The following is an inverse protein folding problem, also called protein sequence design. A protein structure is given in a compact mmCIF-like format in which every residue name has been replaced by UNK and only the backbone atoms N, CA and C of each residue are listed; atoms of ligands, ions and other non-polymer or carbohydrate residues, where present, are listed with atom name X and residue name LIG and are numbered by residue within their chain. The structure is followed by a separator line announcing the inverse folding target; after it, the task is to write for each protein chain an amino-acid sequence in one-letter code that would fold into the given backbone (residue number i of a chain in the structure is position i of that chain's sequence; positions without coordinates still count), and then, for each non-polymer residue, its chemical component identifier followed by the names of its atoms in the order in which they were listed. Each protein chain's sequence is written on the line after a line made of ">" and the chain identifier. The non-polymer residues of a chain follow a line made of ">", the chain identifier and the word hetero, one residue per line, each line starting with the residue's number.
data_IF_959494483525
#
_entry.id   IF_959494483525
#
_cell.length_a   1.000
_cell.length_b   1.000
_cell.length_c   1.000
_cell.angle_alpha   90.00
_cell.angle_beta   90.00
_cell.angle_gamma   90.00
#
_symmetry.space_group_name_H-M   'P 1'
#
loop_
_entity.id
_entity.type
_entity.pdbx_description
1 polymer ?
#
# COMPACT_ATOMS: atom_id res chain seq x y z
N UNK A 1 2.41 38.58 -12.20
CA UNK A 1 1.20 37.95 -11.12
C UNK A 1 1.86 36.84 -9.95
N UNK A 2 2.81 36.46 -9.89
CA UNK A 2 2.62 35.59 -9.07
C UNK A 2 4.18 36.30 -7.86
N UNK A 3 4.06 37.38 -8.39
CA UNK A 3 5.11 38.91 -7.81
C UNK A 3 4.27 39.61 -6.93
N UNK A 4 3.19 40.28 -7.76
CA UNK A 4 2.36 40.95 -7.14
C UNK A 4 0.57 40.74 -7.56
N UNK A 5 0.53 39.38 -6.96
CA UNK A 5 -0.69 38.45 -6.74
C UNK A 5 -1.95 39.88 -6.50
N UNK A 6 -3.20 40.04 -7.18
CA UNK A 6 -4.43 41.27 -6.85
C UNK A 6 -4.56 40.46 -5.46
N UNK A 7 -5.15 41.62 -4.94
CA UNK A 7 -5.79 41.26 -3.10
C UNK A 7 -6.54 40.46 -2.90
N UNK A 8 -7.28 39.98 -3.87
CA UNK A 8 -8.11 39.47 -3.94
C UNK A 8 -7.94 37.39 -4.33
N UNK A 9 -7.18 37.50 -4.82
CA UNK A 9 -6.54 36.26 -5.20
C UNK A 9 -5.10 35.47 -4.31
N UNK A 10 -5.14 34.33 -4.29
CA UNK A 10 -4.45 33.18 -2.96
C UNK A 10 -4.05 32.25 -4.10
N UNK A 11 -2.79 32.01 -4.68
CA UNK A 11 -2.05 30.62 -4.92
C UNK A 11 -1.80 29.74 -4.45
N UNK A 12 -2.51 28.36 -4.71
CA UNK A 12 -2.32 26.94 -4.29
C UNK A 12 -1.85 26.34 -4.82
N UNK A 13 -0.38 25.88 -4.93
CA UNK A 13 0.23 24.96 -5.68
C UNK A 13 0.44 23.86 -4.77
N UNK A 14 -0.30 22.27 -5.33
CA UNK A 14 -0.01 21.47 -4.78
C UNK A 14 0.49 19.99 -6.00
N UNK A 15 1.70 19.61 -5.02
CA UNK A 15 2.34 18.94 -6.06
C UNK A 15 3.61 17.82 -5.10
N UNK A 16 3.34 16.59 -5.41
CA UNK A 16 4.15 15.91 -4.93
C UNK A 16 5.65 15.74 -5.59
N UNK A 17 6.09 16.28 -6.45
CA UNK A 17 7.68 16.40 -6.92
C UNK A 17 8.02 17.68 -6.47
N UNK A 18 8.21 18.65 -5.46
CA UNK A 18 8.94 19.66 -5.17
C UNK A 18 10.10 20.39 -6.09
N UNK A 19 10.68 18.99 -6.14
CA UNK A 19 12.06 19.34 -6.33
C UNK A 19 12.05 19.79 -8.34
N UNK A 20 10.52 19.42 -9.20
CA UNK A 20 10.62 19.95 -10.09
C UNK A 20 9.77 21.26 -10.02
N UNK A 21 9.45 21.98 -9.02
CA UNK A 21 8.98 23.64 -9.18
C UNK A 21 10.61 23.86 -8.96
N UNK A 22 10.19 25.15 -10.56
CA UNK A 22 11.17 26.15 -10.82
C UNK A 22 11.52 27.27 -9.35
N UNK A 23 12.76 27.43 -9.17
CA UNK A 23 12.99 27.77 -8.04
C UNK A 23 12.67 29.48 -7.83
N UNK A 24 12.06 29.94 -9.16
CA UNK A 24 11.07 31.17 -9.04
C UNK A 24 9.70 31.07 -8.34
N UNK A 25 9.31 30.46 -8.20
CA UNK A 25 8.26 29.72 -7.56
C UNK A 25 8.23 29.50 -6.46
N UNK A 26 9.34 28.91 -5.79
CA UNK A 26 9.51 28.14 -4.28
C UNK A 26 9.85 29.35 -3.65
N UNK A 27 10.94 30.46 -4.05
CA UNK A 27 11.18 31.73 -3.48
C UNK A 27 9.85 32.69 -3.30
N UNK A 28 8.62 32.58 -3.94
CA UNK A 28 8.28 33.24 -3.66
C UNK A 28 6.38 32.67 -2.99
N UNK A 29 6.76 31.44 -2.76
CA UNK A 29 6.05 30.76 -1.68
C UNK A 29 5.89 30.22 -0.27
N UNK A 30 5.22 30.02 -0.11
CA UNK A 30 4.93 29.49 1.61
C UNK A 30 4.96 27.77 1.67
N UNK A 31 6.15 27.06 1.79
CA UNK A 31 5.82 25.88 1.76
C UNK A 31 5.46 24.88 2.97
N UNK A 32 4.50 24.17 3.00
CA UNK A 32 4.14 23.16 3.41
C UNK A 32 4.48 21.80 3.47
N UNK A 33 5.53 21.27 4.05
CA UNK A 33 5.30 19.40 3.58
C UNK A 33 4.51 18.51 4.42
N UNK A 34 3.80 17.86 3.70
CA UNK A 34 2.76 16.94 4.69
C UNK A 34 3.79 15.63 4.18
N UNK A 35 3.47 14.97 5.44
CA UNK A 35 3.90 13.86 5.66
C UNK A 35 3.06 12.38 5.15
N UNK A 36 3.45 11.31 4.77
CA UNK A 36 2.57 10.16 4.45
C UNK A 36 1.73 9.77 6.23
N UNK A 37 0.52 9.28 5.81
CA UNK A 37 -0.20 9.07 6.96
C UNK A 37 -0.54 7.89 7.68
N UNK A 38 -0.01 7.35 9.14
CA UNK A 38 0.41 6.69 9.53
C UNK A 38 -0.06 5.21 9.30
N UNK A 39 -0.28 4.03 9.52
CA UNK A 39 -0.81 2.97 9.47
C UNK A 39 -1.63 2.74 9.87
N UNK A 40 -1.70 3.18 11.59
CA UNK A 40 -2.83 3.20 12.35
C UNK A 40 -3.63 4.44 12.22
N UNK A 41 -3.13 5.42 11.41
CA UNK A 41 -4.41 6.65 11.82
C UNK A 41 -5.36 6.72 10.48
N UNK A 42 -4.73 5.82 9.51
CA UNK A 42 -5.61 5.15 8.38
C UNK A 42 -6.33 3.95 8.78
N UNK A 43 -5.91 3.31 9.42
CA UNK A 43 -6.96 1.84 10.07
C UNK A 43 -7.56 2.85 11.23
N UNK A 44 -7.59 3.45 12.40
CA UNK A 44 -8.21 4.26 13.13
C UNK A 44 -9.94 5.28 12.02
N UNK A 45 -9.02 5.67 10.98
CA UNK A 45 -10.39 6.47 10.18
C UNK A 45 -10.97 5.18 9.34
N UNK A 46 -10.78 4.08 8.92
CA UNK A 46 -11.72 3.26 8.31
C UNK A 46 -12.75 2.98 9.33
N UNK A 47 -12.03 2.21 10.59
CA UNK A 47 -12.77 1.53 11.72
C UNK A 47 -13.96 2.63 11.68
N UNK A 48 -14.14 4.12 12.32
CA UNK A 48 -15.00 4.78 12.34
C UNK A 48 -15.78 4.91 11.27
N UNK A 49 -15.35 4.82 10.22
CA UNK A 49 -16.67 5.11 8.83
C UNK A 49 -16.93 3.74 9.25
N UNK A 50 -16.91 2.38 9.14
CA UNK A 50 -17.37 1.30 9.04
C UNK A 50 -18.22 0.85 10.02
N UNK A 51 -17.55 1.68 11.47
CA UNK A 51 -19.09 1.78 12.44
C UNK A 51 -19.93 2.74 12.22
N UNK A 52 -20.12 3.74 11.67
CA UNK A 52 -21.23 4.76 11.79
C UNK A 52 -21.80 4.24 10.70
N UNK A 53 -21.73 3.19 9.73
CA UNK A 53 -22.41 2.47 8.84
C UNK A 53 -23.04 1.27 9.10
N UNK A 54 -22.34 0.49 10.74
CA UNK A 54 -22.78 -0.42 10.96
C UNK A 54 -22.35 -1.76 10.00
N UNK A 55 -20.87 -1.70 9.62
CA UNK A 55 -20.47 -2.81 9.08
C UNK A 55 -19.35 -3.41 9.39
N UNK A 56 -19.49 -4.56 10.23
CA UNK A 56 -18.37 -5.14 11.15
C UNK A 56 -17.11 -5.33 10.04
N UNK A 57 -15.91 -5.70 10.77
CA UNK A 57 -14.86 -6.13 10.21
C UNK A 57 -13.69 -6.63 10.91
N UNK A 58 -12.83 -7.37 10.80
CA UNK A 58 -11.58 -8.17 11.04
C UNK A 58 -10.64 -6.95 10.80
N UNK A 59 -9.83 -6.70 12.57
CA UNK A 59 -8.53 -6.02 12.65
C UNK A 59 -7.91 -6.30 11.44
N UNK A 60 -7.23 -7.65 10.91
CA UNK A 60 -6.14 -7.43 10.38
C UNK A 60 -6.88 -6.94 8.86
N UNK A 61 -7.81 -6.91 8.26
CA UNK A 61 -8.60 -6.46 7.17
C UNK A 61 -8.14 -5.21 6.85
N UNK A 62 -8.84 -4.46 8.02
CA UNK A 62 -8.28 -3.15 7.80
C UNK A 62 -6.74 -2.71 7.80
N UNK A 63 -6.01 -2.91 8.56
CA UNK A 63 -4.46 -2.94 8.95
C UNK A 63 -3.94 -3.44 6.91
N UNK A 64 -4.41 -4.46 6.46
CA UNK A 64 -3.90 -4.83 5.39
C UNK A 64 -4.50 -3.70 4.01
N UNK A 65 -5.94 -3.26 4.14
CA UNK A 65 -6.39 -1.86 3.40
C UNK A 65 -5.33 -0.58 3.91
N UNK A 66 -4.58 -0.33 4.76
CA UNK A 66 -4.27 0.67 5.61
C UNK A 66 -2.60 0.70 5.05
N UNK A 67 -2.29 -0.31 4.92
CA UNK A 67 -1.00 -0.83 4.68
C UNK A 67 -0.81 -0.54 2.82
N UNK A 68 -1.31 -1.18 2.60
CA UNK A 68 -1.53 -0.94 1.13
C UNK A 68 -1.81 0.10 0.23
N UNK A 69 -2.62 1.60 1.12
CA UNK A 69 -2.65 2.90 0.62
C UNK A 69 -1.00 3.39 0.95
N UNK A 70 -0.50 2.84 1.23
CA UNK A 70 0.84 3.51 1.30
C UNK A 70 1.18 4.89 2.21
N UNK A 71 0.08 5.04 2.85
CA UNK A 71 0.04 6.57 3.56
C UNK A 71 -1.19 7.66 2.87
N UNK A 72 -1.62 7.21 1.53
CA UNK A 72 -2.95 7.68 1.00
C UNK A 72 -3.88 7.31 1.64
N UNK A 73 -4.93 8.49 2.63
CA UNK A 73 -5.94 8.43 3.03
C UNK A 73 -7.02 7.86 1.46
N UNK A 74 -6.63 8.52 1.22
CA UNK A 74 -8.09 8.57 -0.48
C UNK A 74 -8.13 7.05 -1.24
N UNK A 75 -6.77 6.79 -1.09
CA UNK A 75 -6.24 5.19 -2.02
C UNK A 75 -6.77 4.29 -0.89
N UNK A 76 -7.14 3.93 0.17
CA UNK A 76 -7.65 3.56 1.77
C UNK A 76 -9.12 3.46 1.63
N UNK A 77 -9.31 4.75 1.50
CA UNK A 77 -11.27 5.02 1.01
C UNK A 77 -11.36 4.58 -0.17
N UNK A 78 -10.90 4.30 -1.56
CA UNK A 78 -11.32 4.16 -2.19
C UNK A 78 -11.21 2.14 -2.68
N UNK A 79 -10.71 1.97 -1.95
CA UNK A 79 -10.27 0.69 -1.47
C UNK A 79 -11.70 0.11 -0.89
N UNK A 80 -11.64 0.59 0.60
CA UNK A 80 -12.98 0.36 1.18
C UNK A 80 -14.05 0.37 0.49
N UNK A 81 -14.32 0.92 -0.38
CA UNK A 81 -15.73 1.01 -0.84
C UNK A 81 -15.29 0.41 -2.01
N UNK A 82 -14.42 -0.16 -3.02
CA UNK A 82 -14.84 -0.81 -3.69
C UNK A 82 -15.04 -2.51 -3.24
N UNK A 83 -13.89 -2.65 -1.60
CA UNK A 83 -14.13 -3.62 -1.32
C UNK A 83 -15.81 -4.09 -0.58
N UNK A 84 -16.43 -3.16 -0.02
CA UNK A 84 -17.71 -3.14 -0.04
C UNK A 84 -18.73 -3.16 -0.79
N UNK A 85 -18.71 -3.55 -2.09
CA UNK A 85 -19.04 -3.44 -3.50
C UNK A 85 -19.48 -5.28 -3.51
N UNK A 86 -18.33 -5.72 -3.17
CA UNK A 86 -17.94 -7.51 -3.20
C UNK A 86 -18.37 -8.50 -1.99
N UNK A 87 -18.41 -7.55 -1.18
CA UNK A 87 -19.08 -8.24 0.20
C UNK A 87 -20.43 -8.41 0.37
N UNK A 88 -21.12 -9.86 0.68
CA UNK A 88 -22.55 -10.32 0.91
C UNK A 88 -23.17 -9.79 2.09
N UNK A 89 -22.20 -10.15 2.84
CA UNK A 89 -22.64 -9.67 4.38
C UNK A 89 -22.08 -8.35 5.01
N UNK A 90 -22.63 -7.82 5.74
CA UNK A 90 -22.33 -6.34 6.71
C UNK A 90 -20.82 -6.52 7.31
N UNK A 91 -19.69 -7.34 6.52
CA UNK A 91 -19.23 -8.18 7.47
C UNK A 91 -17.92 -8.29 6.49
N UNK A 92 -16.81 -7.04 6.57
CA UNK A 92 -15.43 -7.06 5.90
C UNK A 92 -14.21 -7.87 6.66
N UNK A 93 -13.55 -9.16 5.86
CA UNK A 93 -13.12 -10.16 6.17
C UNK A 93 -11.51 -10.15 5.55
N UNK A 94 -10.57 -10.54 6.57
CA UNK A 94 -9.37 -10.67 5.77
C UNK A 94 -9.62 -11.03 3.67
N UNK A 95 -10.31 -12.50 3.93
CA UNK A 95 -10.12 -13.10 2.86
C UNK A 95 -10.78 -12.24 1.46
N UNK A 96 -12.07 -11.21 1.87
CA UNK A 96 -12.54 -10.67 0.88
C UNK A 96 -11.28 -9.50 0.62
N UNK A 97 -10.90 -8.59 1.24
CA UNK A 97 -9.72 -8.11 0.99
C UNK A 97 -8.18 -8.34 0.09
N UNK A 98 -8.02 -9.90 0.57
CA UNK A 98 -6.99 -10.18 -0.15
C UNK A 98 -7.21 -10.50 -1.42
N UNK A 99 -8.98 -11.02 -1.63
CA UNK A 99 -9.05 -11.85 -2.92
C UNK A 99 -9.46 -10.27 -4.15
N UNK A 100 -9.92 -9.13 -3.39
CA UNK A 100 -9.78 -7.99 -4.35
C UNK A 100 -9.03 -7.16 -4.21
N UNK A 101 -7.87 -6.73 -3.35
CA UNK A 101 -6.44 -6.28 -3.85
C UNK A 101 -5.76 -7.14 -5.04
N UNK A 102 -5.55 -8.53 -5.01
CA UNK A 102 -4.74 -9.20 -5.80
C UNK A 102 -3.73 -9.06 -5.27
N UNK A 103 -3.72 -9.63 -3.50
CA UNK A 103 -2.52 -9.62 -2.54
C UNK A 103 -2.10 -10.57 -2.66
N UNK A 104 -0.47 -10.95 -3.72
CA UNK A 104 0.49 -11.86 -3.35
C UNK A 104 0.22 -12.99 -2.31
N UNK A 105 -0.16 -14.01 -2.32
CA UNK A 105 -0.01 -14.73 -1.15
C UNK A 105 1.45 -14.82 -1.02
N UNK A 106 1.98 -14.76 0.59
CA UNK A 106 2.45 -14.99 1.01
C UNK A 106 3.43 -16.56 0.72
N UNK A 107 2.79 -17.48 0.74
CA UNK A 107 3.10 -19.16 -0.01
C UNK A 107 3.50 -18.84 -1.01
N UNK A 108 3.22 -18.45 -2.30
CA UNK A 108 4.13 -17.75 -3.84
C UNK A 108 4.91 -17.45 -3.66
N UNK A 109 5.42 -16.42 -2.60
CA UNK A 109 6.73 -15.88 -2.43
C UNK A 109 7.82 -16.66 -1.66
N UNK A 110 7.62 -17.47 -0.98
CA UNK A 110 8.44 -18.47 0.13
C UNK A 110 8.47 -19.82 -1.05
N UNK A 111 7.53 -20.28 -2.18
CA UNK A 111 7.88 -20.89 -2.91
C UNK A 111 8.72 -20.78 -3.83
N UNK A 112 8.20 -19.69 -4.62
CA UNK A 112 9.23 -18.42 -5.88
C UNK A 112 10.60 -18.89 -4.82
N UNK A 113 10.78 -18.17 -4.05
CA UNK A 113 12.16 -18.13 -3.19
C UNK A 113 12.87 -19.38 -2.99
N UNK A 114 12.48 -20.55 -2.45
CA UNK A 114 13.15 -21.92 -2.07
C UNK A 114 13.49 -22.35 -3.80
N UNK A 115 12.45 -22.12 -4.82
CA UNK A 115 12.88 -22.47 -6.32
C UNK A 115 13.94 -21.99 -6.46
N UNK A 116 14.32 -20.80 -6.49
CA UNK A 116 15.35 -19.68 -6.71
C UNK A 116 16.89 -20.26 -5.83
N UNK A 117 16.35 -20.36 -4.82
CA UNK A 117 17.96 -20.95 -3.83
C UNK A 117 18.32 -22.28 -4.11
N UNK A 118 17.24 -23.12 -4.55
CA UNK A 118 18.19 -24.28 -5.01
C UNK A 118 18.51 -24.36 -6.89
N UNK A 119 18.09 -23.27 -7.07
CA UNK A 119 18.56 -23.32 -9.03
C UNK A 119 17.65 -24.02 -9.90
N UNK A 120 15.85 -24.15 -9.13
CA UNK A 120 15.44 -24.62 -9.92
C UNK A 120 14.23 -23.75 -11.15
N UNK A 121 15.17 -23.55 -12.14
CA UNK A 121 14.60 -22.33 -13.04
C UNK A 121 13.13 -22.96 -13.60
N UNK A 122 12.91 -24.31 -13.58
CA UNK A 122 12.11 -24.54 -14.56
C UNK A 122 10.61 -24.70 -13.60
N UNK A 123 11.10 -25.00 -12.18
CA UNK A 123 9.74 -24.83 -11.46
C UNK A 123 9.57 -23.08 -11.23
N UNK A 124 10.50 -22.20 -10.76
CA UNK A 124 10.13 -20.90 -10.60
C UNK A 124 9.41 -20.41 -11.93
N UNK A 125 9.57 -20.64 -13.30
CA UNK A 125 9.14 -20.36 -14.35
C UNK A 125 7.66 -20.46 -14.88
N UNK A 126 7.47 -22.28 -13.98
CA UNK A 126 5.86 -22.77 -13.61
C UNK A 126 5.31 -21.75 -12.92
N UNK A 127 5.99 -21.81 -11.19
CA UNK A 127 5.36 -20.81 -10.43
C UNK A 127 4.46 -19.52 -10.88
N UNK A 128 5.71 -18.80 -11.88
CA UNK A 128 5.42 -17.30 -12.30
C UNK A 128 4.31 -17.43 -13.37
N UNK A 129 4.03 -18.37 -14.04
CA UNK A 129 3.11 -18.48 -15.25
C UNK A 129 1.18 -19.32 -14.64
N UNK A 130 2.11 -19.25 -13.20
CA UNK A 130 0.84 -19.93 -12.64
C UNK A 130 0.32 -18.49 -12.10
N UNK A 131 1.20 -17.70 -11.02
CA UNK A 131 0.85 -16.65 -10.93
C UNK A 131 0.06 -15.77 -11.60
N UNK A 132 1.10 -15.34 -12.89
CA UNK A 132 0.19 -14.53 -14.28
C UNK A 132 -1.21 -14.90 -14.89
N UNK A 133 -1.67 -16.32 -14.77
CA UNK A 133 -2.91 -16.93 -15.13
C UNK A 133 -3.97 -16.62 -13.96
N UNK A 134 -3.07 -16.67 -13.08
CA UNK A 134 -4.20 -16.12 -11.58
C UNK A 134 -4.54 -14.69 -11.97
N UNK A 135 -3.76 -13.85 -12.99
CA UNK A 135 -4.46 -12.45 -12.88
C UNK A 135 -3.41 -11.48 -12.38
N UNK A 136 -2.68 -11.97 -11.35
CA UNK A 136 -1.36 -10.67 -11.04
C UNK A 136 -0.28 -10.46 -12.07
N UNK A 137 -0.13 -9.29 -11.97
CA UNK A 137 1.04 -9.02 -12.93
C UNK A 137 2.40 -8.91 -12.21
N UNK A 138 3.05 -8.90 -13.66
CA UNK A 138 4.55 -9.35 -12.94
C UNK A 138 5.47 -8.16 -12.41
N UNK A 139 4.96 -6.96 -12.00
CA UNK A 139 5.07 -6.02 -11.25
C UNK A 139 5.47 -6.29 -9.78
N UNK A 140 3.88 -6.74 -9.50
CA UNK A 140 3.42 -6.51 -8.14
C UNK A 140 4.09 -8.49 -7.56
N UNK A 141 4.41 -8.97 -8.53
CA UNK A 141 5.28 -10.35 -8.19
C UNK A 141 6.84 -9.40 -7.77
N UNK A 142 7.28 -8.90 -8.54
CA UNK A 142 8.87 -8.41 -8.23
C UNK A 142 8.78 -7.27 -7.14
N UNK A 143 7.68 -6.95 -6.74
CA UNK A 143 7.54 -5.79 -5.70
C UNK A 143 7.21 -6.49 -4.37
N UNK A 144 6.66 -7.80 -4.56
CA UNK A 144 6.33 -8.76 -3.32
C UNK A 144 7.83 -9.23 -2.84
N UNK A 145 8.37 -9.55 -4.25
CA UNK A 145 9.35 -10.78 -4.03
C UNK A 145 10.92 -9.52 -3.03
N UNK A 146 10.83 -8.01 -3.59
CA UNK A 146 11.67 -7.26 -3.12
C UNK A 146 10.99 -7.34 -1.61
N UNK A 147 10.38 -6.81 -1.38
CA UNK A 147 10.02 -7.23 0.20
C UNK A 147 10.17 -8.41 0.82
N UNK A 148 9.88 -9.46 0.40
CA UNK A 148 10.37 -10.68 1.33
C UNK A 148 11.32 -11.16 1.26
N UNK A 149 12.19 -10.88 -0.37
CA UNK A 149 13.80 -10.92 0.54
C UNK A 149 14.47 -9.80 1.73
N UNK A 150 13.87 -8.39 1.92
CA UNK A 150 14.26 -7.58 2.52
C UNK A 150 13.65 -8.48 4.26
N UNK A 151 12.39 -8.75 3.84
CA UNK A 151 12.32 -9.13 5.31
C UNK A 151 13.16 -10.24 5.82
N UNK A 152 13.15 -11.27 4.85
CA UNK A 152 14.01 -12.58 5.25
C UNK A 152 15.90 -12.24 5.59
N UNK A 153 15.96 -10.66 5.46
CA UNK A 153 17.23 -10.59 5.85
C UNK A 153 16.94 -9.81 6.75
N UNK A 154 16.30 -8.60 7.51
CA UNK A 154 15.67 -8.58 8.75
C UNK A 154 15.35 -9.79 9.64
N UNK A 155 15.06 -10.58 9.61
CA UNK A 155 14.49 -12.08 10.15
C UNK A 155 15.49 -12.85 10.62
N UNK A 156 16.90 -12.57 9.59
CA UNK A 156 18.12 -13.04 9.52
C UNK A 156 18.91 -12.50 10.92
N UNK A 157 18.67 -10.94 11.33
CA UNK A 157 19.26 -10.09 11.79
C UNK A 157 18.46 -9.55 13.18
N UNK A 158 18.47 -10.30 14.64
CA UNK A 158 18.24 -9.85 15.54
C UNK A 158 18.09 -8.26 15.57
N UNK A 159 19.04 -7.59 15.22
CA UNK A 159 18.82 -5.85 15.38
C UNK A 159 18.02 -5.15 14.39
N UNK A 160 17.57 -5.68 13.45
CA UNK A 160 16.50 -5.12 12.37
C UNK A 160 15.15 -5.67 12.67
N UNK A 161 14.97 -6.85 13.16
CA UNK A 161 13.62 -7.49 13.22
C UNK A 161 12.82 -6.53 13.66
N UNK A 162 12.73 -5.52 14.37
CA UNK A 162 11.92 -4.47 14.44
C UNK A 162 11.22 -3.56 13.37
N UNK A 163 12.19 -3.02 12.49
CA UNK A 163 11.84 -2.80 10.82
C UNK A 163 11.17 -3.72 9.91
N UNK A 164 10.59 -4.89 10.24
CA UNK A 164 10.48 -5.98 9.68
C UNK A 164 8.50 -5.43 9.70
N UNK A 165 8.08 -5.08 7.96
CA UNK A 165 6.58 -4.49 7.87
C UNK A 165 5.98 -6.17 7.71
N UNK A 166 5.78 -7.05 9.30
CA UNK A 166 4.67 -7.90 9.49
C UNK A 166 4.01 -7.67 10.26
N UNK A 167 2.29 -8.41 9.81
CA UNK A 167 1.58 -8.00 11.04
C UNK A 167 1.94 -8.77 12.02
N UNK A 168 1.82 -8.45 13.06
CA UNK A 168 2.10 -9.51 13.97
C UNK A 168 1.11 -10.94 14.24
#
# INVERSE_FOLDING_TARGET
>A
TLEEPPSYAIFILATTEKNKVIPTILSRCQIYDFNRIEIPDIKNKLSEILESEKISFEDEALHLIARKADGALRDALSTLDLIKTFIKEPIIKLEDVTSNLNILDSDYLFEISSYINVGDVTKSIMLHNKIIRNGFESINLLSGLTNHFKNLLYAKNEELVDLMDVSE
#
